data_IF_740836754822
#
_entry.id   IF_740836754822
#
_cell.length_a   1.000
_cell.length_b   1.000
_cell.length_c   1.000
_cell.angle_alpha   90.00
_cell.angle_beta   90.00
_cell.angle_gamma   90.00
#
_symmetry.space_group_name_H-M   'P 1'
#
loop_
_entity.id
_entity.type
_entity.pdbx_description
1 polymer ?
#
# COMPACT_ATOMS: atom_id res chain seq x y z
N UNK A 1 42.33 37.80 14.82
CA UNK A 1 42.03 36.27 14.78
C UNK A 1 42.87 35.73 13.57
N UNK A 2 44.53 35.16 14.28
CA UNK A 2 45.21 35.16 12.80
C UNK A 2 44.53 34.10 11.77
N UNK A 3 44.93 34.67 10.42
CA UNK A 3 44.98 33.92 8.76
C UNK A 3 45.02 32.37 9.29
N UNK A 4 45.85 32.04 9.95
CA UNK A 4 46.29 30.63 9.94
C UNK A 4 44.47 29.88 10.61
N UNK A 5 44.34 30.51 11.88
CA UNK A 5 42.78 29.78 12.25
C UNK A 5 42.22 29.89 12.08
N UNK A 6 41.59 30.97 10.84
CA UNK A 6 40.51 31.27 10.19
C UNK A 6 40.67 30.13 8.79
N UNK A 7 41.63 30.15 8.39
CA UNK A 7 41.99 29.15 7.04
C UNK A 7 41.63 27.30 7.77
N UNK A 8 42.17 27.31 8.92
CA UNK A 8 41.70 25.98 9.83
C UNK A 8 40.21 25.56 10.01
N UNK A 9 38.82 27.08 10.80
CA UNK A 9 37.92 26.79 10.67
C UNK A 9 37.23 26.64 9.39
N UNK A 10 37.60 27.08 8.26
CA UNK A 10 37.11 26.83 7.21
C UNK A 10 37.13 25.80 6.05
N UNK A 11 38.95 25.10 6.71
CA UNK A 11 38.82 23.81 6.24
C UNK A 11 37.75 23.04 7.04
N UNK A 12 38.23 22.85 7.93
CA UNK A 12 36.88 22.24 9.23
C UNK A 12 35.13 21.89 8.99
N UNK A 13 34.90 23.31 8.40
CA UNK A 13 33.63 22.98 7.66
C UNK A 13 33.74 22.83 6.07
N UNK A 14 34.42 22.52 5.33
CA UNK A 14 34.51 21.81 3.98
C UNK A 14 34.51 19.84 4.63
N UNK A 15 34.89 19.92 5.38
CA UNK A 15 34.93 18.19 5.86
C UNK A 15 33.72 17.84 6.32
N UNK A 16 32.95 18.85 7.06
CA UNK A 16 31.38 18.48 7.15
C UNK A 16 30.81 18.10 5.93
N UNK A 17 31.18 17.01 4.79
CA UNK A 17 30.00 16.52 3.73
C UNK A 17 28.96 15.84 4.58
N UNK A 18 27.95 17.01 5.21
CA UNK A 18 26.48 16.23 5.60
C UNK A 18 26.06 15.61 4.22
N UNK A 19 26.01 14.31 4.84
CA UNK A 19 25.56 13.18 4.12
C UNK A 19 23.90 13.12 4.56
N UNK A 20 23.43 13.84 3.04
CA UNK A 20 21.91 13.79 3.23
C UNK A 20 21.70 12.06 3.25
N UNK A 21 21.04 11.97 4.59
CA UNK A 21 20.14 10.72 4.10
C UNK A 21 19.18 10.78 3.47
N UNK A 22 19.65 9.85 2.25
CA UNK A 22 18.46 9.32 1.45
C UNK A 22 17.42 8.60 1.91
N UNK A 23 16.18 8.79 1.68
CA UNK A 23 15.20 7.81 2.45
C UNK A 23 14.96 7.03 1.63
N UNK A 24 14.89 5.76 1.44
CA UNK A 24 14.62 4.49 0.70
C UNK A 24 13.31 4.13 1.47
N UNK A 25 12.19 3.78 0.63
CA UNK A 25 10.83 3.49 0.45
C UNK A 25 10.66 2.30 -0.46
N UNK A 26 10.08 1.51 0.04
CA UNK A 26 9.74 0.23 -0.11
C UNK A 26 8.12 -0.15 -0.10
N UNK A 27 7.60 -0.04 -1.70
CA UNK A 27 6.49 0.04 -1.94
C UNK A 27 5.55 -1.73 -1.55
N UNK A 28 4.45 -1.67 -1.17
CA UNK A 28 4.32 -3.70 -1.19
C UNK A 28 2.85 -3.28 -1.73
N UNK A 29 2.40 -3.80 -2.64
CA UNK A 29 0.72 -3.92 -3.42
C UNK A 29 0.38 -5.20 -2.63
N UNK A 30 -0.97 -5.20 -2.03
CA UNK A 30 -1.35 -6.10 -1.28
C UNK A 30 -2.78 -6.33 -1.51
N UNK A 31 -3.40 -7.56 -1.48
CA UNK A 31 -5.17 -7.35 -1.85
C UNK A 31 -5.46 -7.82 -0.44
N UNK A 32 -7.14 -7.68 -0.18
CA UNK A 32 -7.35 -7.74 1.37
C UNK A 32 -7.51 -9.13 1.91
N UNK A 33 -7.08 -9.56 2.82
CA UNK A 33 -6.53 -10.47 2.81
C UNK A 33 -8.26 -10.61 3.76
N UNK A 34 -9.19 -10.18 4.27
CA UNK A 34 -10.42 -10.56 5.11
C UNK A 34 -11.43 -10.05 4.18
N UNK A 35 -11.42 -9.69 2.77
CA UNK A 35 -12.44 -10.26 1.48
C UNK A 35 -13.46 -9.39 2.34
N UNK A 36 -13.58 -7.99 2.41
CA UNK A 36 -14.12 -6.87 2.63
C UNK A 36 -15.44 -6.99 1.79
N UNK A 37 -14.74 -6.93 0.06
CA UNK A 37 -15.05 -7.11 -1.19
C UNK A 37 -15.35 -5.47 -1.08
N UNK A 38 -15.11 -4.55 -0.79
CA UNK A 38 -14.64 -3.03 -1.40
C UNK A 38 -14.34 -2.82 -2.60
N UNK A 39 -13.42 -3.78 -3.12
CA UNK A 39 -12.87 -3.46 -3.95
C UNK A 39 -14.01 -3.63 -5.36
N UNK A 40 -13.13 -3.17 -6.20
CA UNK A 40 -14.41 -2.97 -8.06
C UNK A 40 -14.46 -4.25 -8.12
N UNK A 41 -12.86 -5.32 -8.15
CA UNK A 41 -13.16 -6.62 -8.17
C UNK A 41 -13.84 -7.45 -7.06
N UNK A 42 -14.78 -7.90 -6.76
CA UNK A 42 -15.01 -8.78 -5.57
C UNK A 42 -15.15 -10.12 -5.27
N UNK A 43 -14.21 -10.71 -4.71
CA UNK A 43 -14.16 -12.55 -4.31
C UNK A 43 -14.99 -13.04 -4.12
N UNK A 44 -15.54 -14.51 -4.87
CA UNK A 44 -16.49 -14.55 -4.61
C UNK A 44 -16.63 -15.84 -2.74
N UNK A 45 -17.24 -16.15 -2.33
CA UNK A 45 -17.07 -17.20 -1.03
C UNK A 45 -15.98 -17.95 -1.46
N UNK A 46 -16.37 -18.79 -2.33
CA UNK A 46 -15.48 -19.95 -2.48
C UNK A 46 -14.36 -19.99 -2.74
N UNK A 47 -13.45 -18.28 -3.56
CA UNK A 47 -12.55 -17.63 -3.77
C UNK A 47 -11.79 -17.33 -2.72
N UNK A 48 -12.29 -17.14 -1.33
CA UNK A 48 -11.84 -16.51 -0.30
C UNK A 48 -11.09 -17.84 0.33
N UNK A 49 -9.58 -17.38 0.98
CA UNK A 49 -8.86 -18.17 1.80
C UNK A 49 -8.94 -17.44 3.19
N UNK A 50 -8.96 -18.81 4.06
CA UNK A 50 -8.66 -18.35 4.97
C UNK A 50 -7.05 -17.97 5.72
N UNK A 51 -6.61 -16.40 5.82
CA UNK A 51 -5.09 -16.20 5.88
C UNK A 51 -4.87 -16.82 7.26
N UNK A 52 -6.12 -17.19 8.38
CA UNK A 52 -5.65 -17.80 9.58
C UNK A 52 -5.24 -19.29 9.47
N UNK A 53 -4.90 -19.25 8.94
CA UNK A 53 -5.45 -21.28 8.71
C UNK A 53 -3.64 -21.50 8.65
N UNK A 54 -3.29 -22.44 9.51
CA UNK A 54 -1.66 -23.00 9.50
C UNK A 54 -0.97 -23.05 8.32
N UNK A 55 -1.38 -22.94 7.05
CA UNK A 55 -0.82 -23.19 5.70
C UNK A 55 -0.47 -22.06 5.40
N UNK A 56 -1.61 -20.51 5.21
CA UNK A 56 -1.21 -18.96 5.15
C UNK A 56 -0.31 -18.83 6.20
N UNK A 57 -0.91 -19.10 7.68
CA UNK A 57 0.26 -18.11 8.44
C UNK A 57 1.80 -19.17 7.91
N UNK A 58 2.30 -19.80 8.14
CA UNK A 58 3.62 -20.20 7.90
C UNK A 58 4.17 -18.94 6.85
N UNK A 59 3.60 -18.95 5.53
CA UNK A 59 3.15 -18.50 4.33
C UNK A 59 3.85 -16.48 4.89
N UNK A 60 2.76 -16.07 5.19
CA UNK A 60 2.77 -14.77 5.93
C UNK A 60 3.87 -14.63 6.88
N UNK A 61 4.11 -15.32 7.92
CA UNK A 61 5.50 -15.36 8.42
C UNK A 61 6.99 -15.33 7.82
N UNK A 62 7.02 -16.10 6.15
CA UNK A 62 8.13 -16.36 5.74
C UNK A 62 8.12 -14.98 4.61
N UNK A 63 7.18 -14.14 4.03
CA UNK A 63 7.49 -13.31 3.71
C UNK A 63 6.95 -12.03 4.68
N UNK A 64 6.72 -11.88 5.64
CA UNK A 64 7.09 -10.95 6.91
C UNK A 64 8.63 -10.39 7.13
N UNK A 65 9.66 -11.81 7.58
CA UNK A 65 10.41 -12.18 8.09
C UNK A 65 11.51 -11.73 6.41
N UNK A 66 11.08 -11.90 5.16
CA UNK A 66 11.56 -11.78 3.79
C UNK A 66 12.08 -9.99 3.78
N UNK A 67 10.62 -9.61 3.95
CA UNK A 67 10.07 -7.58 4.02
C UNK A 67 11.19 -7.14 5.07
N UNK A 68 10.99 -7.68 6.21
CA UNK A 68 12.23 -7.22 7.27
C UNK A 68 13.55 -7.20 7.08
N UNK A 69 13.99 -7.81 6.33
CA UNK A 69 15.56 -7.83 5.70
C UNK A 69 15.93 -6.23 4.89
N UNK A 70 14.40 -5.26 4.84
CA UNK A 70 14.82 -3.76 4.52
C UNK A 70 15.09 -3.11 5.97
N UNK A 71 14.77 -3.51 6.83
CA UNK A 71 15.14 -3.21 8.22
C UNK A 71 14.63 -1.36 7.55
N UNK A 72 13.07 -1.64 7.70
CA UNK A 72 12.06 -0.23 7.86
C UNK A 72 11.89 0.22 9.09
N UNK A 73 12.68 1.80 9.44
CA UNK A 73 12.13 2.38 10.94
C UNK A 73 10.74 2.39 10.90
N UNK A 74 10.06 2.57 10.05
CA UNK A 74 8.87 2.80 9.64
C UNK A 74 7.89 2.45 9.00
N UNK A 75 6.89 1.57 9.42
CA UNK A 75 5.84 1.09 8.57
C UNK A 75 4.84 2.17 8.08
N UNK A 76 4.16 1.93 7.03
CA UNK A 76 3.04 2.93 6.66
C UNK A 76 2.04 2.25 6.38
N UNK A 77 0.88 2.35 6.32
CA UNK A 77 -0.16 1.46 6.73
C UNK A 77 -1.82 1.95 5.45
N UNK A 78 -2.56 1.55 4.79
CA UNK A 78 -3.68 2.11 5.08
C UNK A 78 -4.89 1.68 5.36
N UNK A 79 -4.79 2.76 6.80
CA UNK A 79 -5.89 2.94 7.42
C UNK A 79 -5.96 4.62 8.00
N UNK A 80 -7.53 5.10 7.53
CA UNK A 80 -7.74 6.45 8.18
C UNK A 80 -6.45 7.12 9.52
N UNK A 81 -6.09 8.12 9.03
CA UNK A 81 -5.00 8.73 10.30
C UNK A 81 -5.73 9.06 11.57
N UNK A 82 -7.32 9.09 11.61
CA UNK A 82 -7.98 8.97 12.81
C UNK A 82 -8.11 7.93 13.00
N UNK A 83 -7.82 6.69 12.45
CA UNK A 83 -7.58 5.61 13.26
C UNK A 83 -6.04 5.41 14.32
N UNK A 84 -5.30 6.04 14.12
CA UNK A 84 -3.46 6.07 14.22
C UNK A 84 -4.02 5.66 16.23
N UNK A 85 -4.62 6.25 17.13
CA UNK A 85 -4.50 5.59 18.56
C UNK A 85 -4.98 4.41 18.88
N UNK A 86 -5.74 3.83 18.07
CA UNK A 86 -6.34 2.43 17.68
C UNK A 86 -5.54 1.62 17.53
N UNK A 87 -5.08 2.01 16.58
CA UNK A 87 -3.66 1.42 15.81
C UNK A 87 -2.74 0.31 16.76
N UNK A 88 -2.38 2.38 17.43
CA UNK A 88 -0.96 2.32 18.43
C UNK A 88 -1.00 1.46 19.61
N UNK A 89 -2.97 1.52 20.15
CA UNK A 89 -3.02 0.18 21.02
C UNK A 89 -2.89 -1.02 20.86
N UNK A 90 -3.07 -1.47 19.77
CA UNK A 90 -3.55 -2.11 18.89
C UNK A 90 -1.85 -3.59 18.81
N UNK A 91 -1.29 -2.57 18.58
CA UNK A 91 -0.12 -3.10 18.08
C UNK A 91 0.71 -2.82 19.65
N UNK A 92 1.06 -2.56 20.76
CA UNK A 92 1.15 -2.05 21.71
C UNK A 92 0.91 -3.55 22.56
N UNK A 93 -0.38 -4.04 22.59
CA UNK A 93 -1.31 -4.99 23.01
C UNK A 93 -0.32 -6.13 22.33
N UNK A 94 -0.62 -6.21 20.76
CA UNK A 94 0.32 -7.52 20.19
C UNK A 94 1.95 -7.51 20.65
N UNK A 95 2.61 -6.34 20.90
CA UNK A 95 4.20 -6.40 21.65
C UNK A 95 3.69 -7.15 22.50
N UNK A 96 3.09 -7.17 23.72
CA UNK A 96 2.67 -7.67 24.74
C UNK A 96 2.38 -8.92 25.08
N UNK A 97 1.73 -9.35 23.61
CA UNK A 97 0.99 -10.90 23.55
C UNK A 97 -0.31 -10.85 24.30
N UNK A 98 -0.59 -9.86 24.42
CA UNK A 98 -2.32 -9.85 24.83
C UNK A 98 -3.31 -9.72 23.38
N UNK A 99 -2.79 -9.22 22.19
CA UNK A 99 -3.53 -9.38 21.10
C UNK A 99 -3.16 -10.18 20.24
N UNK A 100 -4.57 -10.74 19.28
CA UNK A 100 -4.49 -11.99 18.51
C UNK A 100 -4.38 -11.33 17.11
N UNK A 101 -3.94 -11.06 16.24
CA UNK A 101 -3.86 -10.74 14.76
C UNK A 101 -5.01 -11.19 14.03
N UNK A 102 -5.41 -10.08 13.69
CA UNK A 102 -6.60 -10.47 12.58
C UNK A 102 -6.86 -10.47 11.48
N UNK A 103 -7.71 -11.04 10.21
CA UNK A 103 -7.24 -11.49 8.86
C UNK A 103 -6.68 -10.61 8.35
N UNK A 104 -6.79 -9.02 9.27
CA UNK A 104 -6.70 -7.86 7.95
C UNK A 104 -4.74 -7.92 7.69
N UNK A 105 -4.46 -7.96 6.53
CA UNK A 105 -2.76 -7.45 5.96
C UNK A 105 -1.92 -6.51 6.42
N UNK A 106 -2.60 -5.43 7.16
CA UNK A 106 -2.45 -4.09 7.99
C UNK A 106 -1.45 -5.14 9.62
N UNK A 107 -2.66 -5.98 9.97
CA UNK A 107 -1.97 -6.49 11.09
C UNK A 107 -1.01 -8.17 10.91
N UNK A 108 -1.18 -8.67 9.76
CA UNK A 108 -0.94 -9.79 9.18
C UNK A 108 0.74 -9.29 9.25
N UNK A 109 0.71 -8.63 7.85
CA UNK A 109 2.33 -8.24 7.27
C UNK A 109 2.75 -7.10 8.51
N UNK A 110 2.09 -5.54 8.27
CA UNK A 110 2.49 -4.12 8.69
C UNK A 110 2.69 -4.65 10.38
N UNK A 111 2.14 -5.40 11.28
CA UNK A 111 2.39 -5.70 12.63
C UNK A 111 3.56 -6.71 12.91
N UNK A 112 3.74 -7.47 11.81
CA UNK A 112 4.75 -8.58 12.39
C UNK A 112 5.90 -7.87 11.79
N UNK A 113 5.87 -6.72 10.63
CA UNK A 113 7.38 -6.65 10.30
C UNK A 113 7.57 -5.59 10.79
N UNK A 114 6.57 -4.45 11.91
CA UNK A 114 7.05 -3.87 12.69
C UNK A 114 7.64 -4.04 14.09
N UNK A 115 7.11 -5.33 14.40
CA UNK A 115 7.58 -5.89 15.48
C UNK A 115 9.42 -6.66 15.13
N UNK A 116 9.07 -6.65 14.22
CA UNK A 116 10.86 -7.86 13.78
C UNK A 116 11.74 -6.63 13.69
N UNK A 117 11.17 -5.75 13.46
CA UNK A 117 12.70 -3.88 12.67
C UNK A 117 12.15 -3.21 14.17
N UNK A 118 11.33 -3.15 15.44
CA UNK A 118 11.26 -2.62 16.53
C UNK A 118 10.97 -1.15 15.37
N UNK A 119 9.98 -0.98 14.46
CA UNK A 119 9.82 -0.09 13.84
C UNK A 119 8.16 0.86 14.14
N UNK A 120 8.20 1.73 13.87
CA UNK A 120 6.93 3.03 14.15
C UNK A 120 5.70 2.49 13.14
N UNK A 121 4.61 2.53 13.47
CA UNK A 121 3.30 2.31 12.59
C UNK A 121 2.73 3.26 12.26
N UNK A 122 2.74 3.88 11.27
CA UNK A 122 1.96 5.13 10.83
C UNK A 122 0.63 4.74 9.87
N UNK A 123 -0.54 5.42 10.19
CA UNK A 123 -1.57 5.57 9.31
C UNK A 123 -1.87 6.95 8.05
N UNK A 124 -2.01 6.33 7.05
CA UNK A 124 -1.55 7.27 5.84
C UNK A 124 -2.74 7.28 5.14
N UNK A 125 -4.13 6.92 4.85
CA UNK A 125 -4.97 6.56 4.42
C UNK A 125 -5.83 8.03 4.64
N UNK A 126 -5.57 8.92 3.51
CA UNK A 126 -6.15 10.31 3.23
C UNK A 126 -7.87 9.62 2.23
N UNK A 127 -9.03 9.99 2.90
CA UNK A 127 -9.98 9.53 2.49
C UNK A 127 -10.43 11.31 2.00
N UNK A 128 -10.01 11.50 1.04
CA UNK A 128 -9.93 12.79 0.24
C UNK A 128 -11.01 13.46 -0.65
N UNK A 129 -11.57 14.31 -0.95
CA UNK A 129 -12.22 15.35 -1.74
C UNK A 129 -12.48 14.05 -3.21
N UNK A 130 -11.11 13.71 -3.56
CA UNK A 130 -11.44 13.16 -5.07
C UNK A 130 -12.29 11.98 -5.08
N UNK A 131 -12.67 11.20 -3.89
CA UNK A 131 -13.79 10.04 -4.32
C UNK A 131 -14.74 11.00 -4.02
N UNK A 132 -15.29 11.62 -3.48
CA UNK A 132 -16.35 12.77 -3.28
C UNK A 132 -16.96 13.43 -4.72
N UNK A 133 -16.23 13.72 -5.65
CA UNK A 133 -16.25 14.24 -6.82
C UNK A 133 -15.80 13.46 -7.86
N UNK A 134 -15.68 12.18 -7.67
CA UNK A 134 -16.00 10.83 -8.87
C UNK A 134 -17.73 10.40 -8.23
N UNK A 135 -18.20 10.32 -6.94
CA UNK A 135 -19.16 9.91 -6.51
C UNK A 135 -20.25 11.12 -6.97
N UNK A 136 -20.06 12.22 -7.49
CA UNK A 136 -20.57 13.26 -7.97
C UNK A 136 -21.04 12.82 -9.33
N UNK A 137 -19.83 13.09 -10.35
CA UNK A 137 -19.55 12.51 -11.30
C UNK A 137 -20.29 11.19 -11.99
N UNK A 138 -20.70 10.10 -10.73
CA UNK A 138 -21.28 8.89 -11.29
C UNK A 138 -22.87 9.39 -11.27
N UNK A 139 -23.65 10.21 -10.38
CA UNK A 139 -24.93 10.31 -9.75
C UNK A 139 -25.36 10.74 -11.05
N UNK A 140 -25.00 11.30 -12.14
CA UNK A 140 -25.56 11.55 -13.18
C UNK A 140 -25.23 11.04 -14.57
N UNK A 141 -25.55 9.80 -15.20
CA UNK A 141 -25.36 9.19 -15.76
C UNK A 141 -25.79 9.39 -17.51
N UNK A 142 -26.93 10.98 -17.44
CA UNK A 142 -27.10 11.50 -18.56
C UNK A 142 -26.22 12.52 -19.41
N UNK A 143 -25.05 13.12 -17.61
CA UNK A 143 -23.89 14.18 -18.40
C UNK A 143 -22.80 13.11 -19.61
N UNK A 144 -22.49 14.09 -20.34
CA UNK A 144 -21.34 13.45 -21.49
C UNK A 144 -19.73 13.38 -20.33
N UNK A 145 -19.85 14.14 -19.23
CA UNK A 145 -18.51 13.01 -18.44
C UNK A 145 -19.00 11.79 -17.79
N UNK A 146 -20.08 11.53 -17.79
CA UNK A 146 -20.22 10.04 -17.13
C UNK A 146 -19.92 9.07 -18.28
N UNK A 147 -20.88 9.89 -20.11
CA UNK A 147 -20.31 8.53 -20.65
C UNK A 147 -19.59 8.23 -21.59
N UNK A 148 -18.42 9.51 -21.35
CA UNK A 148 -17.25 9.86 -21.43
C UNK A 148 -16.23 8.96 -20.75
N UNK A 149 -16.59 8.69 -18.81
CA UNK A 149 -16.42 8.05 -18.16
C UNK A 149 -16.11 6.62 -18.52
N UNK A 150 -17.79 6.01 -18.70
CA UNK A 150 -17.90 5.03 -18.83
C UNK A 150 -17.18 4.02 -20.18
N UNK A 151 -17.16 5.00 -21.43
CA UNK A 151 -16.45 4.63 -22.30
C UNK A 151 -14.84 4.60 -22.30
N UNK A 152 -14.57 5.08 -21.83
CA UNK A 152 -12.78 5.02 -21.21
C UNK A 152 -12.49 4.17 -20.09
N UNK A 153 -13.46 3.66 -19.18
CA UNK A 153 -13.66 3.08 -18.32
C UNK A 153 -14.01 1.21 -18.12
N UNK A 154 -14.64 1.66 -18.63
CA UNK A 154 -15.65 0.50 -18.76
C UNK A 154 -15.43 -0.65 -20.58
N UNK A 155 -15.39 0.15 -21.46
CA UNK A 155 -15.24 -0.28 -22.84
C UNK A 155 -13.94 -0.01 -23.16
N UNK A 156 -12.82 0.32 -22.66
CA UNK A 156 -11.69 0.56 -22.78
C UNK A 156 -11.44 -0.88 -23.45
N UNK A 157 -10.43 -0.90 -24.13
CA UNK A 157 -10.15 -2.48 -25.15
C UNK A 157 -8.93 -2.72 -23.99
N UNK A 158 -8.74 -2.34 -22.64
CA UNK A 158 -7.38 -3.01 -21.55
C UNK A 158 -8.41 -3.32 -20.70
N UNK A 159 -9.89 -3.00 -20.53
CA UNK A 159 -10.82 -3.27 -19.55
C UNK A 159 -10.61 -4.76 -18.92
N UNK A 160 -9.90 -5.44 -19.69
CA UNK A 160 -9.59 -7.05 -19.55
C UNK A 160 -8.30 -7.40 -18.60
N UNK A 161 -7.75 -5.97 -18.56
CA UNK A 161 -6.98 -5.79 -17.45
C UNK A 161 -8.23 -5.75 -15.69
N UNK A 162 -9.19 -5.20 -15.26
CA UNK A 162 -9.74 -5.21 -14.50
C UNK A 162 -10.74 -6.79 -14.46
N UNK A 163 -10.44 -7.73 -15.11
CA UNK A 163 -11.24 -8.94 -15.36
C UNK A 163 -9.84 -9.99 -15.20
N UNK A 164 -9.20 -9.94 -14.63
CA UNK A 164 -7.80 -10.86 -14.61
C UNK A 164 -8.42 -12.16 -13.76
N UNK A 165 -7.83 -13.22 -14.52
CA UNK A 165 -8.47 -14.56 -13.98
C UNK A 165 -8.60 -14.84 -12.61
N UNK A 166 -9.17 -15.69 -12.26
CA UNK A 166 -9.16 -16.37 -10.61
C UNK A 166 -8.01 -15.95 -9.69
N UNK A 167 -8.16 -15.68 -8.64
CA UNK A 167 -7.07 -15.31 -7.72
C UNK A 167 -5.73 -16.39 -7.13
N UNK A 168 -4.75 -15.30 -7.55
CA UNK A 168 -3.61 -16.55 -8.09
C UNK A 168 -3.35 -17.25 -6.29
N UNK A 169 -3.66 -16.67 -5.17
CA UNK A 169 -3.76 -17.03 -3.69
C UNK A 169 -4.32 -18.41 -3.59
N UNK A 170 -5.41 -18.34 -4.55
CA UNK A 170 -6.50 -19.85 -4.10
C UNK A 170 -5.34 -20.80 -4.78
N UNK A 171 -4.89 -21.18 -5.76
CA UNK A 171 -3.89 -22.05 -6.49
C UNK A 171 -3.08 -21.78 -5.92
N UNK A 172 -2.00 -20.80 -5.66
CA UNK A 172 -0.72 -20.73 -5.77
C UNK A 172 -0.17 -20.50 -4.14
N UNK A 173 -0.83 -19.57 -3.44
CA UNK A 173 -0.49 -18.89 -2.32
C UNK A 173 -0.46 -17.23 -2.37
N UNK A 174 -0.13 -17.17 -1.19
CA UNK A 174 -0.17 -15.74 -1.13
C UNK A 174 1.28 -14.82 -2.04
N UNK A 175 2.40 -15.79 -1.37
CA UNK A 175 3.41 -14.81 -2.30
C UNK A 175 3.53 -14.83 -3.84
N UNK A 176 3.06 -15.88 -4.60
CA UNK A 176 3.03 -15.68 -5.71
C UNK A 176 2.03 -14.50 -6.05
N UNK A 177 0.90 -14.16 -5.14
CA UNK A 177 -0.22 -13.08 -5.42
C UNK A 177 0.63 -11.58 -5.45
N UNK A 178 1.12 -11.54 -4.04
CA UNK A 178 2.31 -10.33 -4.52
C UNK A 178 3.20 -10.35 -4.96
N UNK A 179 3.66 -11.34 -5.37
CA UNK A 179 4.63 -11.22 -6.52
C UNK A 179 3.77 -10.88 -7.87
N UNK A 180 2.76 -10.90 -8.31
CA UNK A 180 1.90 -10.74 -9.51
C UNK A 180 1.76 -9.47 -8.86
N UNK A 181 0.94 -8.71 -8.10
CA UNK A 181 1.01 -7.59 -7.75
C UNK A 181 1.66 -6.52 -7.42
N UNK A 182 3.04 -6.97 -7.29
CA UNK A 182 3.97 -5.76 -7.39
C UNK A 182 5.10 -6.61 -8.66
N UNK A 183 4.73 -6.71 -9.62
CA UNK A 183 5.39 -6.83 -10.74
C UNK A 183 5.39 -5.84 -11.37
N UNK A 184 6.18 -4.87 -12.18
CA UNK A 184 6.43 -3.79 -12.61
C UNK A 184 5.56 -3.56 -13.80
N UNK A 185 5.83 -4.35 -14.67
CA UNK A 185 4.60 -4.33 -15.89
C UNK A 185 3.57 -4.34 -15.63
N UNK A 186 2.55 -4.84 -14.24
CA UNK A 186 1.49 -5.10 -13.85
C UNK A 186 1.16 -3.77 -13.53
N UNK A 187 2.38 -3.29 -12.60
CA UNK A 187 1.75 -1.87 -11.53
C UNK A 187 1.92 -0.92 -13.04
N UNK A 188 2.33 -1.05 -13.85
CA UNK A 188 2.63 0.33 -14.86
C UNK A 188 1.33 0.26 -15.75
N UNK A 189 0.61 -1.24 -15.88
CA UNK A 189 -0.60 -1.58 -16.64
C UNK A 189 -1.62 -0.34 -15.46
N UNK A 190 -1.86 -1.37 -14.34
CA UNK A 190 -2.95 -0.08 -13.41
C UNK A 190 -3.02 0.97 -13.48
N UNK A 191 -1.50 1.59 -13.41
CA UNK A 191 -1.45 2.66 -13.34
C UNK A 191 -1.63 3.64 -14.82
N UNK A 192 -1.48 2.81 -15.84
CA UNK A 192 -2.00 3.24 -17.08
C UNK A 192 -3.35 3.33 -16.87
N UNK A 193 -4.42 2.78 -16.55
CA UNK A 193 -5.83 2.67 -16.32
C UNK A 193 -6.30 3.73 -15.57
N UNK A 194 -5.58 4.13 -14.13
CA UNK A 194 -5.95 4.98 -13.43
C UNK A 194 -5.92 6.34 -14.17
N UNK A 195 -4.26 6.27 -14.90
CA UNK A 195 -4.25 8.04 -15.82
C UNK A 195 -5.21 8.07 -16.67
N UNK A 196 -5.88 7.47 -17.59
CA UNK A 196 -6.83 7.03 -18.90
C UNK A 196 -8.53 7.36 -18.13
N UNK A 197 -8.50 6.61 -16.52
CA UNK A 197 -10.09 6.55 -16.27
C UNK A 197 -9.95 7.97 -15.02
N UNK A 198 -9.76 7.85 -14.12
CA UNK A 198 -9.89 8.17 -12.73
C UNK A 198 -9.52 10.01 -12.84
N UNK A 199 -8.40 9.79 -13.27
CA UNK A 199 -7.14 11.08 -13.23
C UNK A 199 -7.26 12.43 -14.30
N UNK A 200 -7.68 11.70 -15.72
CA UNK A 200 -8.42 12.47 -16.56
C UNK A 200 -8.82 13.59 -16.57
N UNK A 201 -9.94 13.81 -15.90
CA UNK A 201 -11.32 14.51 -16.22
C UNK A 201 -10.55 15.45 -14.53
N UNK A 202 -9.49 15.39 -13.76
CA UNK A 202 -8.50 16.36 -12.96
C UNK A 202 -7.62 17.21 -13.24
N UNK A 203 -7.44 16.82 -14.27
CA UNK A 203 -5.93 17.85 -14.75
C UNK A 203 -6.80 18.95 -15.82
N UNK A 204 -7.44 18.98 -15.66
CA UNK A 204 -7.98 20.31 -16.92
C UNK A 204 -8.44 21.22 -16.02
N UNK A 205 -8.70 21.37 -15.49
CA UNK A 205 -8.69 22.62 -14.00
C UNK A 205 -7.38 23.39 -13.48
#
# INVERSE_FOLDING_TARGET
MNKVTLFFIMACIFYLKGYAQQTEVLTLGVFHFDFPNLDMQQISEEDQIDVLSPVYQKEIELIANKLAKFRPDAIVIEHPVTGQPKVDNLFKAYLAGKHKLSKSEVQQLGFRIAKLCHAKIYCADARGTQTARIEELLEDDSTKQYQDFEESFVHSPDSSLYFEDQPIFKQKGILPQLIHLNDPEHIKKDLGNYLIGHFKYESDK
#
